data_IF_655853057757
#
_entry.id   IF_655853057757
#
_cell.length_a   1.000
_cell.length_b   1.000
_cell.length_c   1.000
_cell.angle_alpha   90.00
_cell.angle_beta   90.00
_cell.angle_gamma   90.00
#
_symmetry.space_group_name_H-M   'P 1'
#
loop_
_entity.id
_entity.type
_entity.pdbx_description
1 polymer ?
#
# COMPACT_ATOMS: atom_id res chain seq x y z
N UNK A 1 -23.86 7.57 16.02
CA UNK A 1 -22.03 7.84 16.51
C UNK A 1 -22.21 7.13 18.26
N UNK A 2 -23.36 7.23 18.98
CA UNK A 2 -22.71 7.18 20.35
C UNK A 2 -22.38 5.37 20.27
N UNK A 3 -22.71 4.77 19.33
CA UNK A 3 -22.09 2.79 19.87
C UNK A 3 -21.36 2.76 19.16
N UNK A 4 -20.60 3.56 17.96
CA UNK A 4 -19.03 2.88 17.19
C UNK A 4 -19.32 2.27 16.53
N UNK A 5 -20.48 1.52 16.24
CA UNK A 5 -20.83 0.91 14.94
C UNK A 5 -20.67 0.98 13.76
N UNK A 6 -20.65 0.14 12.57
CA UNK A 6 -21.04 -0.02 11.40
C UNK A 6 -22.73 -0.14 11.19
N UNK A 7 -23.07 0.74 9.67
CA UNK A 7 -24.49 0.80 9.79
C UNK A 7 -24.56 1.27 7.95
N UNK A 8 -25.79 0.90 7.56
CA UNK A 8 -26.20 1.50 6.04
C UNK A 8 -25.45 2.90 5.97
N UNK A 9 -25.92 3.95 7.02
CA UNK A 9 -25.23 5.19 6.91
C UNK A 9 -23.75 4.96 6.23
N UNK A 10 -22.76 4.64 6.94
CA UNK A 10 -21.27 4.03 7.19
C UNK A 10 -20.99 3.13 5.56
N UNK A 11 -22.05 2.26 5.50
CA UNK A 11 -21.78 1.27 3.74
C UNK A 11 -21.82 2.54 3.07
N UNK A 12 -22.66 3.02 2.98
CA UNK A 12 -23.01 4.03 1.59
C UNK A 12 -21.72 5.15 1.43
N UNK A 13 -20.89 4.79 2.65
CA UNK A 13 -19.46 5.53 2.50
C UNK A 13 -18.26 4.46 1.71
N UNK A 14 -18.46 3.59 1.80
CA UNK A 14 -17.51 2.37 1.98
C UNK A 14 -16.96 1.98 0.02
N UNK A 15 -16.10 2.87 -0.49
CA UNK A 15 -16.15 3.01 -1.49
C UNK A 15 -15.31 1.29 -2.16
N UNK A 16 -14.67 0.61 -2.04
CA UNK A 16 -14.04 -0.56 -1.93
C UNK A 16 -15.13 -1.70 -2.49
N UNK A 17 -16.47 -1.58 -1.91
CA UNK A 17 -17.49 -2.34 -2.59
C UNK A 17 -17.83 -2.11 -4.05
N UNK A 18 -17.42 -1.55 -4.63
CA UNK A 18 -17.63 -0.98 -5.89
C UNK A 18 -16.10 -0.31 -6.75
N UNK A 19 -15.63 -1.40 -6.44
CA UNK A 19 -14.14 -1.16 -7.19
C UNK A 19 -14.26 -1.73 -8.58
N UNK A 20 -15.10 -2.72 -8.66
CA UNK A 20 -15.60 -3.08 -10.23
C UNK A 20 -15.52 -2.44 -11.05
N UNK A 21 -16.34 -1.02 -10.73
CA UNK A 21 -16.92 0.43 -11.47
C UNK A 21 -15.30 1.13 -11.55
N UNK A 22 -14.64 0.67 -11.29
CA UNK A 22 -12.79 1.93 -11.86
C UNK A 22 -12.54 1.02 -13.15
N UNK A 23 -12.25 2.02 -14.08
CA UNK A 23 -11.54 1.90 -15.33
C UNK A 23 -10.56 2.66 -15.79
N UNK A 24 -10.39 3.49 -14.79
CA UNK A 24 -9.16 4.56 -14.95
C UNK A 24 -7.56 3.66 -14.50
N UNK A 25 -6.74 4.08 -14.93
CA UNK A 25 -5.07 3.51 -14.23
C UNK A 25 -5.25 4.21 -12.94
N UNK A 26 -4.13 3.57 -11.95
CA UNK A 26 -4.40 4.17 -10.51
C UNK A 26 -3.20 4.19 -9.46
N UNK A 27 -2.87 5.41 -9.36
CA UNK A 27 -1.59 5.58 -8.77
C UNK A 27 -2.02 5.94 -7.20
N UNK A 28 -1.61 5.03 -6.17
CA UNK A 28 -1.53 5.61 -4.94
C UNK A 28 -0.44 5.96 -3.95
N UNK A 29 -0.42 6.89 -3.39
CA UNK A 29 0.91 7.28 -2.65
C UNK A 29 0.18 7.34 -0.84
N UNK A 30 0.96 7.02 -0.04
CA UNK A 30 0.95 6.61 0.80
C UNK A 30 1.60 6.80 2.16
N UNK A 31 1.57 7.66 3.44
CA UNK A 31 2.62 7.55 4.43
C UNK A 31 3.04 6.28 5.29
N UNK A 32 3.51 5.39 5.43
CA UNK A 32 3.56 4.19 6.29
C UNK A 32 3.32 4.38 7.74
N UNK A 33 3.91 6.03 8.14
CA UNK A 33 3.37 6.63 9.31
C UNK A 33 2.52 7.40 9.40
N UNK A 34 1.71 7.40 8.81
CA UNK A 34 0.35 8.19 8.92
C UNK A 34 -0.38 8.05 9.58
N UNK A 35 -0.97 8.44 10.78
CA UNK A 35 -1.78 7.89 12.11
C UNK A 35 -3.13 8.74 11.88
N UNK A 36 -3.38 9.90 10.79
CA UNK A 36 -4.63 10.52 10.67
C UNK A 36 -5.27 9.73 9.49
N UNK A 37 -5.00 9.07 8.21
CA UNK A 37 -5.73 8.61 7.21
C UNK A 37 -4.73 6.77 7.11
N UNK A 38 -4.90 6.27 8.32
CA UNK A 38 -4.07 4.99 8.63
C UNK A 38 -3.96 3.96 7.30
N UNK A 39 -2.98 3.51 7.42
CA UNK A 39 -2.54 3.04 6.01
C UNK A 39 -3.38 1.69 5.61
N UNK A 40 -4.85 1.53 6.51
CA UNK A 40 -5.50 0.45 6.05
C UNK A 40 -6.40 0.89 4.93
N UNK A 41 -6.19 2.10 5.09
CA UNK A 41 -7.29 2.59 3.73
C UNK A 41 -6.46 2.48 2.19
N UNK A 42 -5.52 2.76 2.22
CA UNK A 42 -4.23 2.58 1.00
C UNK A 42 -4.34 1.12 0.81
N UNK A 43 -4.27 0.00 1.96
CA UNK A 43 -4.01 -1.58 1.62
C UNK A 43 -5.15 -1.95 1.29
N UNK A 44 -6.42 -1.81 1.86
CA UNK A 44 -7.37 -2.13 1.70
C UNK A 44 -8.03 -2.35 -0.29
N UNK A 45 -7.89 -0.89 -0.49
CA UNK A 45 -8.38 -0.66 -1.73
C UNK A 45 -6.94 -1.47 -3.05
N UNK A 46 -5.70 -0.97 -2.26
CA UNK A 46 -4.86 -2.20 -3.25
C UNK A 46 -4.71 -3.11 -3.33
N UNK A 47 -5.30 -3.98 -2.35
CA UNK A 47 -5.76 -5.90 -2.40
C UNK A 47 -6.93 -5.96 -3.60
N UNK A 48 -7.91 -5.05 -3.83
CA UNK A 48 -8.72 -4.78 -4.99
C UNK A 48 -8.36 -4.33 -6.50
N UNK A 49 -7.61 -3.22 -6.32
CA UNK A 49 -7.36 -2.33 -7.88
C UNK A 49 -6.10 -3.50 -8.21
N UNK A 50 -5.43 -4.00 -7.54
CA UNK A 50 -3.96 -4.63 -8.47
C UNK A 50 -4.84 -6.18 -8.69
N UNK A 51 -6.04 -6.64 -8.65
CA UNK A 51 -6.66 -7.49 -9.57
C UNK A 51 -7.72 -7.42 -10.70
N UNK A 52 -7.43 -5.86 -10.87
CA UNK A 52 -8.04 -5.20 -11.92
C UNK A 52 -7.09 -4.95 -13.24
N UNK A 53 -8.21 -5.15 -14.38
CA UNK A 53 -7.44 -5.04 -15.37
C UNK A 53 -6.76 -3.88 -16.12
N UNK A 54 -6.27 -2.40 -15.17
CA UNK A 54 -6.08 -1.54 -14.84
C UNK A 54 -4.51 -1.27 -15.02
N UNK A 55 -3.69 -0.13 -15.36
CA UNK A 55 -2.47 -0.17 -14.99
C UNK A 55 -2.33 0.73 -13.71
N UNK A 56 -1.34 0.05 -12.89
CA UNK A 56 -1.46 0.10 -11.65
C UNK A 56 0.28 0.48 -10.51
N UNK A 57 0.47 1.32 -9.60
CA UNK A 57 1.56 1.88 -8.91
C UNK A 57 0.90 2.24 -7.53
N UNK A 58 1.69 1.74 -6.66
CA UNK A 58 1.86 1.99 -5.21
C UNK A 58 3.46 2.75 -4.61
N UNK A 59 3.28 4.03 -4.11
CA UNK A 59 4.16 4.85 -3.52
C UNK A 59 3.92 4.47 -1.90
N UNK A 60 4.74 3.95 -0.92
CA UNK A 60 4.78 4.25 0.60
C UNK A 60 6.16 4.97 0.84
N UNK A 61 5.84 6.25 1.16
CA UNK A 61 6.89 6.37 2.22
C UNK A 61 7.35 6.68 4.22
N UNK A 62 8.26 6.99 4.09
CA UNK A 62 8.36 7.11 5.76
C UNK A 62 7.68 8.63 6.43
N UNK A 63 7.09 9.12 5.58
CA UNK A 63 5.94 10.16 5.98
C UNK A 63 4.89 9.78 7.18
N UNK A 64 4.27 10.79 7.86
CA UNK A 64 3.17 10.75 8.14
C UNK A 64 2.11 11.41 7.18
N UNK A 65 0.72 12.43 7.59
CA UNK A 65 -0.31 12.85 6.49
C UNK A 65 0.92 13.99 6.03
N UNK A 66 1.86 14.09 4.95
CA UNK A 66 2.48 14.45 4.15
C UNK A 66 2.88 14.26 2.76
N UNK A 67 3.16 14.74 2.10
CA UNK A 67 3.46 14.50 0.28
C UNK A 67 4.80 14.22 0.39
N UNK A 68 4.89 13.49 -0.80
CA UNK A 68 6.37 13.17 -1.22
C UNK A 68 7.23 13.41 -2.19
N UNK A 69 6.30 14.14 -2.93
CA UNK A 69 6.42 14.93 -4.29
C UNK A 69 8.09 15.76 -4.35
N UNK A 70 8.70 16.72 -3.27
CA UNK A 70 10.11 17.15 -3.54
C UNK A 70 11.11 16.19 -3.06
N UNK A 71 11.23 14.93 -2.54
CA UNK A 71 11.94 14.16 -2.00
C UNK A 71 12.98 14.19 -2.44
N UNK A 72 14.46 14.15 -1.51
CA UNK A 72 15.68 13.89 -2.44
C UNK A 72 16.17 12.45 -3.25
N UNK A 73 15.37 11.65 -2.75
CA UNK A 73 15.43 10.72 -2.34
C UNK A 73 14.59 9.35 -3.88
N UNK A 74 14.16 10.23 -3.97
CA UNK A 74 12.86 9.95 -5.64
C UNK A 74 12.72 11.06 -6.32
N UNK A 75 12.70 10.79 -7.74
CA UNK A 75 12.25 11.65 -8.60
C UNK A 75 10.68 11.77 -8.82
N UNK A 76 9.75 11.70 -7.84
CA UNK A 76 8.62 11.60 -8.07
C UNK A 76 7.86 12.15 -8.93
N UNK A 77 8.32 13.50 -9.09
CA UNK A 77 7.51 14.46 -9.97
C UNK A 77 7.65 13.91 -11.35
N UNK A 78 8.48 13.75 -11.86
CA UNK A 78 9.10 13.47 -13.16
C UNK A 78 8.90 12.25 -13.72
N UNK A 79 8.34 11.03 -12.27
CA UNK A 79 7.40 9.96 -12.46
C UNK A 79 6.06 9.92 -13.28
N UNK A 80 5.61 11.21 -12.48
CA UNK A 80 4.33 11.56 -12.83
C UNK A 80 4.36 12.17 -13.65
N UNK A 81 4.84 13.19 -13.99
CA UNK A 81 5.09 13.82 -15.77
C UNK A 81 5.27 12.73 -16.46
N UNK A 82 6.16 11.83 -16.66
CA UNK A 82 5.62 10.90 -18.01
C UNK A 82 4.99 10.01 -17.96
N UNK A 83 4.08 10.03 -16.54
CA UNK A 83 2.60 9.14 -16.45
C UNK A 83 1.87 9.76 -17.06
N UNK A 84 1.55 11.22 -16.60
CA UNK A 84 0.45 12.11 -17.04
C UNK A 84 0.61 12.32 -19.10
N UNK A 85 1.56 12.37 -18.84
CA UNK A 85 2.20 12.26 -20.98
C UNK A 85 1.64 11.52 -21.66
N UNK A 86 1.90 10.11 -20.92
CA UNK A 86 1.20 9.05 -21.61
C UNK A 86 -0.28 8.99 -21.02
N UNK A 87 -1.05 8.73 -20.13
CA UNK A 87 -2.03 8.70 -19.50
C UNK A 87 -3.47 10.03 -20.28
N UNK A 88 -2.96 10.91 -20.77
CA UNK A 88 -3.90 12.69 -21.11
C UNK A 88 -3.39 13.09 -22.09
N UNK A 89 -2.10 12.43 -23.02
CA UNK A 89 -1.64 12.66 -24.19
C UNK A 89 -1.58 11.91 -25.19
N UNK A 90 -2.02 10.32 -24.71
CA UNK A 90 -1.43 9.14 -25.45
C UNK A 90 -0.41 9.28 -26.23
N UNK A 91 0.31 9.78 -25.69
CA UNK A 91 2.02 9.63 -25.91
C UNK A 91 2.70 8.08 -25.36
N UNK A 92 2.98 7.30 -26.00
CA UNK A 92 4.09 6.10 -26.35
C UNK A 92 5.48 6.54 -25.71
N UNK A 93 5.42 6.31 -24.33
CA UNK A 93 6.41 7.10 -23.69
C UNK A 93 7.48 6.16 -22.46
N UNK A 94 6.86 4.93 -22.81
CA UNK A 94 7.16 3.74 -21.83
C UNK A 94 6.80 3.84 -20.32
N UNK A 95 5.85 4.69 -20.20
CA UNK A 95 5.62 4.67 -18.57
C UNK A 95 5.00 3.97 -17.61
N UNK A 96 4.82 2.64 -18.63
CA UNK A 96 3.69 1.50 -17.68
C UNK A 96 5.19 0.58 -17.51
N UNK A 97 6.02 0.83 -17.52
CA UNK A 97 7.55 -0.24 -17.72
C UNK A 97 8.67 0.94 -16.91
N UNK A 98 8.47 1.59 -16.72
CA UNK A 98 9.45 2.62 -16.61
C UNK A 98 9.95 2.20 -15.32
N UNK A 99 8.88 2.06 -14.05
CA UNK A 99 9.23 1.99 -12.45
C UNK A 99 8.65 0.47 -12.42
N UNK A 100 9.05 -0.03 -10.99
CA UNK A 100 8.27 -1.16 -10.08
C UNK A 100 6.77 -1.02 -9.99
N UNK A 101 6.26 -1.98 -9.58
CA UNK A 101 4.97 -2.11 -9.07
C UNK A 101 4.63 -1.31 -7.66
N UNK A 102 5.27 -1.87 -6.97
CA UNK A 102 5.54 -1.17 -5.44
C UNK A 102 6.66 -0.52 -5.14
N UNK A 103 6.77 0.57 -4.91
CA UNK A 103 7.64 1.43 -4.37
C UNK A 103 7.71 1.62 -2.74
N UNK A 104 8.83 1.56 -1.94
CA UNK A 104 8.63 1.54 -0.64
C UNK A 104 9.43 1.96 0.57
N UNK A 105 9.66 3.09 0.83
CA UNK A 105 10.97 3.56 1.03
C UNK A 105 11.31 2.90 1.86
N UNK A 106 12.95 3.01 2.28
CA UNK A 106 13.07 1.86 3.41
C UNK A 106 13.16 2.85 4.78
N UNK A 107 12.88 2.26 6.25
CA UNK A 107 12.57 2.93 7.64
C UNK A 107 14.13 3.13 8.25
N UNK A 108 15.21 2.62 7.91
CA UNK A 108 16.61 2.84 7.91
C UNK A 108 17.26 3.81 7.51
N UNK A 109 16.93 3.81 6.25
CA UNK A 109 17.81 4.48 5.05
C UNK A 109 17.00 5.49 4.33
N UNK A 110 16.83 6.43 4.67
CA UNK A 110 15.81 7.18 3.43
C UNK A 110 15.64 7.51 2.63
N UNK A 111 17.18 7.38 2.04
CA UNK A 111 17.22 7.14 0.44
C UNK A 111 17.46 6.01 -0.64
N UNK A 112 17.22 4.61 0.81
CA UNK A 112 17.14 3.46 0.00
C UNK A 112 15.46 3.40 -0.51
N UNK A 113 14.73 2.90 -1.52
CA UNK A 113 13.62 2.33 -1.56
C UNK A 113 13.91 0.91 -1.98
N UNK A 114 12.99 0.20 -1.30
CA UNK A 114 12.47 -1.10 -1.95
C UNK A 114 11.57 -1.54 -3.09
N UNK A 115 11.72 -2.21 -4.41
CA UNK A 115 11.12 -2.01 -5.67
C UNK A 115 10.34 -3.40 -5.23
N UNK A 116 9.47 -3.70 -4.98
CA UNK A 116 8.81 -4.63 -4.71
C UNK A 116 7.70 -5.26 -5.93
N UNK A 117 7.03 -6.95 -5.69
CA UNK A 117 6.11 -6.73 -7.04
C UNK A 117 4.47 -6.71 -6.44
N UNK A 118 4.09 -6.55 -5.04
CA UNK A 118 3.08 -6.02 -4.58
C UNK A 118 3.76 -5.66 -3.19
N UNK A 119 2.47 -5.07 -2.23
CA UNK A 119 2.25 -4.62 -0.99
C UNK A 119 1.34 -6.07 -0.15
N UNK A 120 1.39 -7.26 -0.12
CA UNK A 120 0.87 -8.42 0.50
C UNK A 120 2.14 -9.12 1.80
N UNK A 121 0.89 -9.85 1.84
CA UNK A 121 1.87 -11.20 3.59
C UNK A 121 2.77 -11.69 2.55
N UNK A 122 1.91 -11.98 1.70
CA UNK A 122 2.88 -12.92 -0.01
C UNK A 122 4.29 -12.56 -0.21
N UNK A 123 4.47 -11.29 0.23
CA UNK A 123 6.15 -11.48 -0.02
C UNK A 123 6.92 -11.55 1.24
N UNK A 124 6.73 -12.06 2.37
CA UNK A 124 7.01 -12.12 3.08
C UNK A 124 6.48 -14.13 3.77
N UNK A 125 7.01 -14.69 4.82
CA UNK A 125 6.45 -15.74 5.65
C UNK A 125 5.78 -15.50 6.92
N UNK A 126 4.91 -16.43 6.53
CA UNK A 126 3.95 -16.48 8.35
C UNK A 126 5.09 -16.75 9.28
N UNK A 127 4.80 -16.00 10.26
CA UNK A 127 5.65 -16.66 11.79
C UNK A 127 4.59 -16.02 12.49
N UNK A 128 4.54 -17.18 13.82
CA UNK A 128 3.98 -16.71 14.69
C UNK A 128 4.97 -16.80 16.02
N UNK A 129 4.33 -15.63 16.99
CA UNK A 129 4.98 -15.23 18.47
C UNK A 129 4.00 -15.60 19.15
N UNK A 130 4.46 -16.08 20.19
CA UNK A 130 3.65 -15.81 21.58
C UNK A 130 4.16 -15.64 22.83
N UNK A 131 3.34 -15.11 23.99
CA UNK A 131 4.03 -14.24 25.06
C UNK A 131 4.14 -15.60 25.81
N UNK A 132 5.54 -15.50 26.28
CA UNK A 132 6.11 -16.42 27.94
C UNK A 132 5.54 -16.14 29.22
N UNK A 133 5.61 -16.63 30.02
CA UNK A 133 5.48 -16.38 31.78
C UNK A 133 6.06 -15.03 32.11
N UNK A 134 7.20 -14.76 31.42
CA UNK A 134 8.01 -14.55 31.84
C UNK A 134 8.27 -12.70 31.15
N UNK A 135 6.81 -12.67 30.45
CA UNK A 135 6.95 -11.27 30.03
C UNK A 135 7.57 -11.38 28.66
N UNK A 136 8.36 -12.10 28.03
CA UNK A 136 8.81 -11.96 26.49
C UNK A 136 8.13 -12.93 25.72
N UNK A 137 8.57 -12.27 24.12
CA UNK A 137 7.68 -13.19 23.10
C UNK A 137 8.83 -14.49 22.50
N UNK A 138 7.90 -15.38 22.16
CA UNK A 138 8.98 -16.52 21.31
C UNK A 138 8.25 -16.79 20.10
N UNK A 139 9.38 -17.11 18.86
CA UNK A 139 8.47 -17.95 17.87
C UNK A 139 8.02 -19.40 18.32
N UNK A 140 7.02 -19.40 17.83
CA UNK A 140 6.04 -20.78 18.15
C UNK A 140 7.10 -21.62 16.52
N UNK A 141 7.80 -22.71 16.93
CA UNK A 141 8.49 -23.39 15.77
C UNK A 141 6.99 -24.48 15.41
N UNK A 142 7.26 -24.28 14.35
CA UNK A 142 6.75 -25.36 12.74
C UNK A 142 6.21 -26.74 13.51
N UNK A 143 5.51 -27.15 14.60
CA UNK A 143 5.41 -28.33 15.10
C UNK A 143 4.02 -28.31 15.84
N UNK A 144 2.87 -28.12 15.13
CA UNK A 144 2.07 -29.24 15.55
C UNK A 144 1.00 -29.22 17.03
N UNK A 145 1.08 -27.77 17.06
CA UNK A 145 0.29 -27.78 18.16
C UNK A 145 -1.33 -27.28 17.65
N UNK A 146 -2.03 -28.09 18.21
CA UNK A 146 -3.84 -28.20 17.52
C UNK A 146 -4.14 -27.21 18.98
N UNK A 147 -4.70 -25.75 18.52
CA UNK A 147 -5.06 -24.77 19.43
C UNK A 147 -6.70 -25.94 20.10
N UNK A 148 -6.86 -25.76 21.67
CA UNK A 148 -8.25 -26.16 21.81
C UNK A 148 -8.96 -25.28 21.75
#
# INVERSE_FOLDING_TARGET
>A
RATGQYSDFWESRNYRHHTDGIKCSWISVHGLNDWNVKPKNVYKIWQKVKQLPVESHLFLHQGPHYNMNNLISIDFTDLMNLWFVHELLEVENGAYEQWPKVMIQDNLEADKWHAESDWANDLGQASLYSPTADGDLSTVENGTGQLT
#
